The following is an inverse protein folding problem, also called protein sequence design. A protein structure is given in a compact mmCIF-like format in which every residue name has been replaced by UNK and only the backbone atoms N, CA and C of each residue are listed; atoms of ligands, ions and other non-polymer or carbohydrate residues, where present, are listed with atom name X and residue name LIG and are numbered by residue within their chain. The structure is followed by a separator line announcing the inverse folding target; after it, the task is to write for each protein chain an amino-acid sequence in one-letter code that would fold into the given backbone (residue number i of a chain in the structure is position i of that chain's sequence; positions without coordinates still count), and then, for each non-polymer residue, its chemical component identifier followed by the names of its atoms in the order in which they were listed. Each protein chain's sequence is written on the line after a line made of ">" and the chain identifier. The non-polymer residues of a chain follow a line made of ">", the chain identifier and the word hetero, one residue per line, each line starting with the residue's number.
data_IF_714155914072
#
_entry.id   IF_714155914072
#
_cell.length_a   1.000
_cell.length_b   1.000
_cell.length_c   1.000
_cell.angle_alpha   90.00
_cell.angle_beta   90.00
_cell.angle_gamma   90.00
#
_symmetry.space_group_name_H-M   'P 1'
#
loop_
_entity.id
_entity.type
_entity.pdbx_description
1 polymer ?
#
# COMPACT_ATOMS: atom_id res chain seq x y z
N UNK A 1 -71.62 -41.04 22.66
CA UNK A 1 -72.43 -40.53 21.12
C UNK A 1 -71.24 -39.50 21.10
N UNK A 2 -70.14 -39.07 20.52
CA UNK A 2 -69.24 -39.92 19.29
C UNK A 2 -68.04 -39.20 19.15
N UNK A 3 -67.19 -40.10 18.89
CA UNK A 3 -65.69 -39.65 18.80
C UNK A 3 -65.41 -39.82 17.38
N UNK A 4 -64.24 -38.35 17.45
CA UNK A 4 -63.97 -37.92 16.01
C UNK A 4 -62.57 -37.59 16.88
N UNK A 5 -61.26 -38.45 15.61
CA UNK A 5 -60.46 -38.52 15.69
C UNK A 5 -59.46 -37.98 14.10
N UNK A 6 -59.16 -37.05 14.48
CA UNK A 6 -58.53 -37.02 12.97
C UNK A 6 -56.57 -36.29 13.78
N UNK A 7 -55.27 -36.56 13.65
CA UNK A 7 -54.12 -36.77 12.70
C UNK A 7 -53.56 -35.68 12.49
N UNK A 8 -52.26 -35.81 12.89
CA UNK A 8 -51.17 -36.11 12.51
C UNK A 8 -51.31 -34.48 11.51
N UNK A 9 -49.59 -33.53 12.03
CA UNK A 9 -49.13 -32.76 10.70
C UNK A 9 -48.01 -32.50 11.19
N UNK A 10 -46.80 -33.49 11.22
CA UNK A 10 -45.39 -33.09 11.42
C UNK A 10 -45.05 -32.39 10.42
N UNK A 11 -44.86 -31.24 10.84
CA UNK A 11 -44.06 -30.16 10.45
C UNK A 11 -42.78 -30.71 10.28
N UNK A 12 -42.21 -30.87 9.43
CA UNK A 12 -40.69 -30.85 8.57
C UNK A 12 -40.29 -29.86 9.03
N UNK A 13 -39.59 -29.37 9.87
CA UNK A 13 -38.81 -28.21 9.82
C UNK A 13 -37.48 -28.19 9.25
N UNK A 14 -37.80 -28.18 7.73
CA UNK A 14 -36.46 -27.84 7.21
C UNK A 14 -35.24 -26.81 7.78
N UNK A 15 -35.04 -27.02 7.94
CA UNK A 15 -33.53 -26.32 8.12
C UNK A 15 -32.74 -25.86 7.11
N UNK A 16 -33.40 -24.99 6.39
CA UNK A 16 -32.03 -24.49 5.16
C UNK A 16 -31.13 -24.15 5.73
N UNK A 17 -29.88 -24.90 5.93
CA UNK A 17 -28.40 -23.94 5.89
C UNK A 17 -28.16 -22.94 4.63
N UNK A 18 -28.39 -21.87 5.68
CA UNK A 18 -28.37 -20.56 4.26
C UNK A 18 -26.64 -20.23 4.23
N UNK A 19 -26.04 -21.10 3.56
CA UNK A 19 -24.70 -20.58 3.27
C UNK A 19 -24.87 -19.25 2.83
N UNK A 20 -24.90 -18.58 3.81
CA UNK A 20 -24.59 -16.95 3.29
C UNK A 20 -22.94 -16.92 3.08
N UNK A 21 -22.71 -15.63 2.12
CA UNK A 21 -21.46 -15.40 1.48
C UNK A 21 -20.83 -14.98 2.86
N UNK A 22 -19.66 -15.82 3.36
CA UNK A 22 -18.67 -15.21 4.12
C UNK A 22 -18.00 -14.06 3.69
N UNK A 23 -17.52 -13.08 4.72
CA UNK A 23 -17.10 -11.98 4.18
C UNK A 23 -16.39 -12.07 3.26
N UNK A 24 -16.47 -11.58 2.40
CA UNK A 24 -15.36 -11.93 0.81
C UNK A 24 -14.04 -10.87 1.31
N UNK A 25 -12.85 -12.27 1.35
CA UNK A 25 -11.76 -11.31 1.80
C UNK A 25 -11.53 -9.65 1.54
N UNK A 26 -10.78 -8.84 2.03
CA UNK A 26 -10.74 -7.69 1.21
C UNK A 26 -9.65 -7.67 0.36
N UNK A 27 -9.85 -7.09 -0.49
CA UNK A 27 -8.38 -6.99 -1.62
C UNK A 27 -7.20 -6.56 -0.71
N UNK A 28 -6.37 -7.31 -0.73
CA UNK A 28 -4.85 -6.88 -0.08
C UNK A 28 -4.74 -6.04 -0.41
N UNK A 29 -4.44 -5.08 1.22
CA UNK A 29 -3.81 -3.38 0.91
C UNK A 29 -2.77 -3.50 0.45
N UNK A 30 -2.57 -2.21 -0.64
CA UNK A 30 -1.60 -2.03 -1.27
C UNK A 30 -0.81 -1.24 -1.36
N UNK A 31 0.42 -1.75 -0.71
CA UNK A 31 1.44 -0.90 -0.21
C UNK A 31 1.69 -0.19 -1.66
N UNK A 32 2.06 1.14 -1.43
CA UNK A 32 2.64 2.14 -2.84
C UNK A 32 4.04 2.63 -1.99
N UNK A 33 5.33 2.46 -2.38
CA UNK A 33 6.64 3.77 -2.09
C UNK A 33 6.74 4.36 -3.02
N UNK A 34 6.48 5.50 -2.97
CA UNK A 34 7.00 7.06 -3.95
C UNK A 34 8.39 6.61 -3.51
N UNK A 35 9.01 6.75 -4.45
CA UNK A 35 10.26 7.63 -4.54
C UNK A 35 10.21 8.86 -5.77
N UNK A 36 10.62 9.91 -5.00
CA UNK A 36 10.57 11.36 -5.75
C UNK A 36 12.37 11.46 -5.72
N UNK A 37 12.74 12.01 -6.82
CA UNK A 37 14.18 12.11 -7.52
C UNK A 37 14.46 12.81 -8.40
N UNK A 38 15.64 13.20 -8.47
CA UNK A 38 15.71 14.43 -8.87
C UNK A 38 17.61 14.44 -10.13
N UNK A 39 17.30 14.64 -11.54
CA UNK A 39 18.71 14.18 -12.09
C UNK A 39 19.67 15.18 -11.90
N UNK A 40 19.41 16.12 -10.86
CA UNK A 40 20.36 17.09 -10.57
C UNK A 40 20.53 16.72 -8.79
N UNK A 41 20.22 15.80 -8.14
CA UNK A 41 20.39 15.54 -6.69
C UNK A 41 21.48 14.28 -7.04
N UNK A 42 22.57 14.64 -6.21
CA UNK A 42 23.76 14.03 -5.68
C UNK A 42 23.42 12.95 -4.78
N UNK A 43 22.90 13.61 -3.66
CA UNK A 43 22.56 12.23 -2.63
C UNK A 43 21.26 11.37 -3.59
N UNK A 44 20.68 11.79 -4.43
CA UNK A 44 19.81 10.64 -5.08
C UNK A 44 20.44 9.86 -6.06
N UNK A 45 21.20 10.23 -6.62
CA UNK A 45 22.08 9.46 -7.52
C UNK A 45 23.26 8.55 -6.94
N UNK A 46 23.58 9.17 -5.67
CA UNK A 46 24.66 7.47 -4.47
C UNK A 46 23.46 6.59 -4.00
N UNK A 47 22.25 7.66 -3.47
CA UNK A 47 21.34 6.50 -3.61
C UNK A 47 21.38 4.90 -4.14
N UNK A 48 20.64 5.92 -5.59
CA UNK A 48 20.29 5.04 -6.53
C UNK A 48 21.31 3.82 -7.07
N UNK A 49 22.79 4.18 -6.86
CA UNK A 49 23.66 3.08 -7.31
C UNK A 49 23.72 2.20 -6.07
N UNK A 50 24.02 2.82 -5.00
CA UNK A 50 24.09 2.01 -4.20
C UNK A 50 23.19 1.07 -3.59
N UNK A 51 22.25 1.43 -3.14
CA UNK A 51 20.63 1.07 -2.30
C UNK A 51 19.67 0.34 -3.02
N UNK A 52 19.19 1.26 -4.24
CA UNK A 52 18.27 0.84 -4.67
C UNK A 52 18.10 -0.69 -5.11
N UNK A 53 19.45 -0.48 -5.89
CA UNK A 53 19.76 -2.21 -6.24
C UNK A 53 19.78 -3.46 -5.35
N UNK A 54 19.72 -3.08 -4.12
CA UNK A 54 19.23 -3.69 -3.04
C UNK A 54 18.05 -4.05 -3.20
N UNK A 55 17.17 -2.95 -2.68
CA UNK A 55 15.68 -2.80 -2.74
C UNK A 55 15.28 -4.24 -3.37
N UNK A 56 15.63 -3.35 -4.70
CA UNK A 56 14.71 -3.88 -5.75
C UNK A 56 14.62 -5.51 -6.09
N UNK A 57 15.91 -6.39 -5.16
CA UNK A 57 16.31 -7.58 -4.63
C UNK A 57 15.81 -8.30 -3.34
N UNK A 58 15.27 -6.82 -2.78
CA UNK A 58 14.66 -7.94 -1.33
C UNK A 58 13.34 -8.50 -1.17
N UNK A 59 13.21 -9.82 -0.60
CA UNK A 59 11.86 -9.84 -0.31
C UNK A 59 10.74 -9.15 -0.35
N UNK A 60 10.75 -8.57 0.11
CA UNK A 60 9.61 -7.48 0.89
C UNK A 60 9.38 -6.46 -0.38
N UNK A 61 10.24 -6.09 -1.40
CA UNK A 61 9.78 -5.51 -2.74
C UNK A 61 8.89 -6.43 -3.28
N UNK A 62 8.20 -7.24 -3.36
CA UNK A 62 7.04 -8.17 -4.24
C UNK A 62 5.79 -7.30 -3.23
N UNK A 63 6.01 -6.81 -2.57
CA UNK A 63 4.78 -6.60 -1.71
C UNK A 63 4.75 -5.23 -2.10
N UNK A 64 5.31 -4.59 -2.77
CA UNK A 64 5.26 -2.80 -2.69
C UNK A 64 5.04 -2.26 -4.05
N UNK A 65 4.33 -1.81 -4.20
CA UNK A 65 4.59 -1.10 -6.00
C UNK A 65 5.12 0.08 -5.64
N UNK A 66 6.28 -0.09 -6.16
CA UNK A 66 7.59 0.87 -6.30
C UNK A 66 7.31 1.68 -7.21
N UNK A 67 7.38 3.17 -7.07
CA UNK A 67 6.67 4.23 -8.01
C UNK A 67 7.87 5.21 -8.19
N UNK A 68 8.46 5.54 -8.94
CA UNK A 68 9.66 6.36 -9.27
C UNK A 68 8.65 7.99 -9.72
N UNK A 69 9.14 8.83 -9.10
CA UNK A 69 8.61 10.30 -9.71
C UNK A 69 10.22 11.19 -9.96
N UNK A 70 10.88 11.26 -10.98
CA UNK A 70 11.83 11.57 -11.22
C UNK A 70 11.90 12.69 -12.20
N UNK A 71 12.11 14.24 -11.68
CA UNK A 71 11.90 15.69 -11.95
C UNK A 71 13.73 16.04 -12.21
N UNK A 72 13.73 17.22 -12.86
CA UNK A 72 14.93 17.69 -13.60
C UNK A 72 15.68 18.55 -12.34
N UNK A 73 15.23 19.28 -11.73
CA UNK A 73 15.19 19.64 -10.40
C UNK A 73 15.26 19.37 -9.32
N UNK A 74 15.51 19.31 -8.05
CA UNK A 74 14.95 18.98 -7.07
C UNK A 74 14.48 20.13 -5.91
N UNK A 75 14.96 21.54 -6.85
CA UNK A 75 14.18 23.00 -6.58
C UNK A 75 12.91 23.28 -6.95
N UNK A 76 12.24 21.96 -7.44
CA UNK A 76 10.86 21.75 -8.53
C UNK A 76 10.20 20.64 -8.79
N UNK A 77 9.60 19.99 -7.63
CA UNK A 77 9.42 18.42 -7.76
C UNK A 77 8.23 18.12 -8.21
N UNK A 78 7.34 19.11 -8.32
CA UNK A 78 5.44 19.41 -8.38
C UNK A 78 4.97 19.63 -9.59
N UNK A 79 5.70 18.98 -10.75
CA UNK A 79 5.34 19.48 -12.36
C UNK A 79 4.28 18.13 -12.67
N UNK A 80 2.98 18.27 -12.41
CA UNK A 80 2.06 17.40 -13.03
C UNK A 80 2.50 16.41 -14.13
N UNK A 81 3.40 16.88 -15.38
CA UNK A 81 4.18 15.93 -16.20
C UNK A 81 4.65 14.79 -15.50
N UNK A 82 5.19 14.79 -14.55
CA UNK A 82 6.41 13.94 -13.71
C UNK A 82 5.40 12.68 -12.97
N UNK A 83 3.91 13.47 -12.35
CA UNK A 83 3.11 12.55 -11.37
C UNK A 83 2.31 11.40 -12.08
N UNK A 84 2.52 10.52 -12.13
CA UNK A 84 1.16 9.67 -12.29
C UNK A 84 0.04 10.11 -12.05
N UNK A 85 -1.43 10.33 -12.61
CA UNK A 85 -2.67 10.00 -12.41
C UNK A 85 -3.25 9.40 -10.65
N UNK A 86 -2.70 8.46 -10.98
CA UNK A 86 -2.65 7.79 -9.77
C UNK A 86 -2.07 8.07 -8.16
N UNK A 87 -0.90 8.59 -8.45
CA UNK A 87 -0.19 9.38 -7.26
C UNK A 87 0.16 10.45 -6.98
N UNK A 88 -0.96 11.20 -7.72
CA UNK A 88 -0.80 12.59 -7.59
C UNK A 88 -1.21 13.03 -6.75
N UNK A 89 -2.17 12.53 -6.05
CA UNK A 89 -2.62 12.68 -4.72
C UNK A 89 -1.67 13.21 -3.30
N UNK A 90 -0.56 12.14 -3.67
CA UNK A 90 0.11 12.16 -2.71
C UNK A 90 0.92 13.01 -2.45
N UNK A 91 1.37 13.43 -4.22
CA UNK A 91 1.86 15.34 -3.96
C UNK A 91 1.17 16.07 -3.44
N UNK A 92 -0.31 16.27 -3.78
CA UNK A 92 -1.00 16.92 -3.26
C UNK A 92 -1.57 17.30 -1.85
N UNK A 93 -1.46 16.03 -1.55
CA UNK A 93 -1.71 15.76 0.05
C UNK A 93 -0.63 16.28 0.85
N UNK A 94 0.26 16.40 0.64
CA UNK A 94 1.64 16.67 1.34
C UNK A 94 2.13 17.79 0.93
N UNK A 95 1.83 18.44 -0.01
CA UNK A 95 2.21 19.88 -0.47
C UNK A 95 3.56 19.97 -0.92
N UNK A 96 3.98 18.79 -1.82
CA UNK A 96 5.64 18.40 -1.99
C UNK A 96 6.05 19.57 -3.22
N UNK A 97 6.69 20.29 -2.89
CA UNK A 97 7.08 21.34 -4.17
C UNK A 97 8.63 21.32 -4.62
N UNK A 98 9.39 20.99 -3.82
CA UNK A 98 10.74 20.13 -3.85
C UNK A 98 11.39 19.41 -2.87
N UNK A 99 12.77 18.96 -3.09
CA UNK A 99 13.64 18.54 -2.19
C UNK A 99 13.86 17.11 -2.53
N UNK A 100 14.76 16.47 -2.71
CA UNK A 100 14.62 14.99 -3.08
C UNK A 100 16.12 14.83 -2.31
N UNK A 101 16.29 13.27 -2.22
CA UNK A 101 15.49 12.06 -2.79
C UNK A 101 14.38 12.45 -1.16
N UNK A 102 13.42 11.74 -1.56
CA UNK A 102 12.02 11.62 -0.66
C UNK A 102 11.24 10.28 -0.77
N UNK A 103 11.26 9.48 0.50
CA UNK A 103 10.42 8.71 0.16
C UNK A 103 9.13 8.82 0.84
N UNK A 104 8.41 8.24 0.42
CA UNK A 104 6.75 8.01 0.94
C UNK A 104 5.75 6.86 0.95
N UNK A 105 5.43 6.40 1.86
CA UNK A 105 4.62 5.32 1.70
C UNK A 105 3.27 5.42 2.40
N UNK A 106 2.68 4.78 1.46
CA UNK A 106 1.19 4.81 1.71
C UNK A 106 0.21 3.32 1.53
N UNK A 107 -0.71 3.24 2.10
CA UNK A 107 -1.75 1.91 2.39
C UNK A 107 -3.03 2.33 2.20
N UNK A 108 -3.82 2.04 1.12
CA UNK A 108 -5.44 2.41 1.27
C UNK A 108 -5.40 3.81 1.36
N UNK A 109 -4.83 4.46 0.52
CA UNK A 109 -4.78 5.88 0.20
C UNK A 109 -4.65 6.67 1.52
N UNK A 110 -3.90 5.91 2.71
CA UNK A 110 -3.95 6.57 3.85
C UNK A 110 -2.18 6.83 3.69
N UNK A 111 -1.38 8.25 3.68
CA UNK A 111 -0.29 8.36 3.65
C UNK A 111 0.43 8.27 5.39
N UNK A 112 1.33 7.06 5.36
CA UNK A 112 1.57 5.92 6.83
C UNK A 112 3.54 6.76 7.16
N UNK A 113 4.10 6.64 6.17
CA UNK A 113 5.29 7.94 5.94
C UNK A 113 5.74 8.81 4.79
N UNK A 114 6.53 9.76 5.62
CA UNK A 114 7.25 10.72 4.51
C UNK A 114 8.47 11.01 4.97
N UNK A 115 9.63 10.68 4.63
CA UNK A 115 11.13 11.26 4.75
C UNK A 115 11.65 11.35 3.39
N UNK A 116 12.53 12.29 4.21
CA UNK A 116 13.12 13.07 2.88
C UNK A 116 14.80 13.12 3.60
N UNK A 117 15.84 12.51 2.33
CA UNK A 117 17.24 12.49 2.67
C UNK A 117 17.68 10.96 2.52
N UNK A 118 18.73 10.58 1.74
CA UNK A 118 19.07 9.19 1.62
C UNK A 118 19.35 8.52 3.02
N UNK A 119 19.88 9.09 3.64
CA UNK A 119 19.83 7.96 5.17
C UNK A 119 18.36 8.14 5.94
N UNK A 120 17.36 8.49 5.30
CA UNK A 120 16.20 8.19 5.91
C UNK A 120 15.28 6.82 5.02
N UNK A 121 16.54 6.07 4.13
CA UNK A 121 16.00 4.98 3.84
C UNK A 121 16.34 3.41 4.67
N UNK A 122 17.99 3.71 5.43
CA UNK A 122 18.21 3.00 6.84
C UNK A 122 17.44 2.89 7.72
N UNK A 123 17.15 4.45 8.68
CA UNK A 123 16.85 4.45 9.52
C UNK A 123 15.30 4.47 9.42
N UNK A 124 14.52 4.32 8.40
CA UNK A 124 12.73 4.87 8.64
C UNK A 124 12.38 3.85 7.80
N UNK A 125 12.64 4.14 6.42
CA UNK A 125 11.75 3.38 5.08
C UNK A 125 11.87 2.36 5.36
N UNK A 126 13.07 1.30 5.17
CA UNK A 126 13.02 0.06 5.42
C UNK A 126 12.73 -0.93 6.04
N UNK A 127 13.14 -0.52 7.18
CA UNK A 127 12.41 -0.54 8.69
C UNK A 127 11.04 -0.99 8.57
N UNK A 128 10.32 0.32 8.39
CA UNK A 128 8.77 -0.02 8.38
C UNK A 128 8.54 -0.67 7.49
N UNK A 129 8.90 -0.81 6.52
CA UNK A 129 8.21 -1.94 5.36
C UNK A 129 8.78 -3.03 5.75
N UNK A 130 9.65 -4.12 6.42
CA UNK A 130 9.93 -5.01 6.43
C UNK A 130 9.05 -5.36 7.96
N UNK A 131 8.68 -4.74 8.11
CA UNK A 131 7.57 -4.92 9.54
C UNK A 131 6.35 -5.06 9.34
N UNK A 132 5.84 -4.17 8.36
CA UNK A 132 4.51 -4.53 7.88
C UNK A 132 4.34 -5.34 6.77
N UNK A 133 4.91 -5.62 5.69
CA UNK A 133 5.64 -7.02 5.34
C UNK A 133 5.15 -8.29 6.10
N UNK A 134 5.72 -8.21 7.06
CA UNK A 134 6.03 -9.18 8.69
C UNK A 134 4.09 -9.37 8.81
N UNK A 135 3.78 -8.60 9.80
CA UNK A 135 2.32 -8.49 9.82
C UNK A 135 1.66 -8.75 9.14
N UNK A 136 1.34 -8.15 7.62
CA UNK A 136 0.49 -8.73 6.72
C UNK A 136 0.75 -10.22 5.97
N UNK A 137 1.70 -10.76 6.43
CA UNK A 137 2.18 -12.10 5.97
C UNK A 137 2.14 -12.69 7.02
N UNK A 138 1.92 -12.69 8.62
CA UNK A 138 1.53 -13.59 9.31
C UNK A 138 0.37 -14.62 9.39
N UNK A 139 0.32 -15.65 9.81
CA UNK A 139 -1.11 -16.53 9.71
C UNK A 139 -1.90 -16.29 11.04
#
# INVERSE_FOLDING_TARGET
>A
MGRWSIAAGALCFLVMMAGGPGPAAAPPSRFILVYVSAWNCPYCREWEVHTQPNWERAPERRHVDFRIVKTPYFSRVDEDRYWPEDIRWIRDSLQITKGTPRFILAIDRGIVLHRFGASSWDKDVYPLIQRLVTEKTSP
#
